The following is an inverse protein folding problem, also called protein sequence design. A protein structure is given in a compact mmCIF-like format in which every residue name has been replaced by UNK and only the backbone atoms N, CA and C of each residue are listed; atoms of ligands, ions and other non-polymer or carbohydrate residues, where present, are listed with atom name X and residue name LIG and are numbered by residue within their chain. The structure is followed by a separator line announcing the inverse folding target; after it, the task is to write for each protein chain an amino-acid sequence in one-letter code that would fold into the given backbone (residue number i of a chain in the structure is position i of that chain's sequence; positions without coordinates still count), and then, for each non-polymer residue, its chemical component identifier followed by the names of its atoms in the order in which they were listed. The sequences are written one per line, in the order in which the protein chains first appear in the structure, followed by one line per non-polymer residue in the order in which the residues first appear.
data_IF_221156779154
#
_entry.id   IF_221156779154
#
_cell.length_a   1.000
_cell.length_b   1.000
_cell.length_c   1.000
_cell.angle_alpha   90.00
_cell.angle_beta   90.00
_cell.angle_gamma   90.00
#
_symmetry.space_group_name_H-M   'P 1'
#
loop_
_entity.id
_entity.type
_entity.pdbx_description
1 polymer ?
#
# COMPACT_ATOMS: atom_id res chain seq x y z
N UNK A 1 1.55 -4.88 -0.98
CA UNK A 1 2.30 -5.52 -0.81
C UNK A 1 3.13 -6.60 -1.01
N UNK A 2 3.89 -7.41 -1.60
CA UNK A 2 4.13 -8.56 -1.98
C UNK A 2 5.05 -9.69 -1.22
N UNK A 3 4.77 -10.88 -1.10
CA UNK A 3 5.79 -11.60 -0.15
C UNK A 3 5.83 -12.63 -1.33
N UNK A 4 7.22 -12.70 -1.59
CA UNK A 4 8.30 -14.06 -2.09
C UNK A 4 7.97 -15.28 -0.61
N UNK A 5 7.63 -16.38 -1.10
CA UNK A 5 7.76 -17.41 -0.07
C UNK A 5 9.22 -18.40 0.21
N UNK A 6 10.14 -17.59 -0.72
CA UNK A 6 11.66 -18.17 -0.42
C UNK A 6 12.02 -17.86 1.07
N UNK A 7 12.49 -19.06 2.04
CA UNK A 7 12.45 -18.67 2.89
C UNK A 7 13.78 -17.94 3.39
N UNK A 8 14.34 -17.24 2.56
CA UNK A 8 15.78 -16.20 3.04
C UNK A 8 15.40 -14.90 2.36
N UNK A 9 14.50 -14.95 1.20
CA UNK A 9 14.85 -13.37 0.84
C UNK A 9 12.82 -12.56 0.52
N UNK A 10 12.75 -12.20 1.54
CA UNK A 10 11.42 -11.68 1.43
C UNK A 10 11.65 -10.15 0.71
N UNK A 11 11.05 -10.11 -0.31
CA UNK A 11 10.75 -8.64 -0.94
C UNK A 11 9.53 -8.43 -0.62
N UNK A 12 9.18 -6.79 0.11
CA UNK A 12 8.02 -6.17 -0.32
C UNK A 12 8.64 -5.42 -1.09
N UNK A 13 6.90 -5.45 -1.97
CA UNK A 13 7.25 -3.70 -3.00
C UNK A 13 5.67 -3.35 -2.55
N UNK A 14 5.42 -2.02 -2.59
CA UNK A 14 4.75 -1.37 -2.30
C UNK A 14 4.57 -0.56 -3.66
N UNK A 15 3.34 -1.04 -4.42
CA UNK A 15 2.75 -0.67 -5.67
C UNK A 15 1.76 0.98 -5.05
N UNK A 16 2.38 1.98 -6.49
CA UNK A 16 1.92 3.30 -6.48
C UNK A 16 1.03 3.24 -7.16
N UNK A 17 -0.11 3.26 -8.06
CA UNK A 17 -1.22 3.07 -8.65
C UNK A 17 -1.41 4.90 -9.03
N UNK A 18 -0.63 5.41 -10.20
CA UNK A 18 -1.05 6.22 -10.90
C UNK A 18 -1.80 6.90 -11.02
N UNK A 19 -2.98 6.45 -11.53
CA UNK A 19 -4.46 6.27 -12.22
C UNK A 19 -5.00 6.89 -11.26
N UNK A 20 -4.77 7.03 -9.86
CA UNK A 20 -5.74 7.74 -8.74
C UNK A 20 -5.39 8.91 -8.89
N UNK A 21 -6.36 10.14 -8.72
CA UNK A 21 -5.90 11.44 -8.43
C UNK A 21 -5.27 12.02 -6.65
N UNK A 22 -4.48 11.85 -6.63
CA UNK A 22 -3.70 11.83 -5.32
C UNK A 22 -3.40 13.16 -4.98
N UNK A 23 -3.79 13.86 -3.42
CA UNK A 23 -3.25 14.53 -3.09
C UNK A 23 -2.05 14.92 -3.26
N UNK A 24 -0.96 14.15 -3.45
CA UNK A 24 0.77 14.02 -3.72
C UNK A 24 0.68 13.09 -4.83
N UNK A 25 1.36 13.32 -5.65
CA UNK A 25 2.37 12.74 -6.92
C UNK A 25 3.02 11.19 -6.64
N UNK A 26 2.80 10.72 -7.50
CA UNK A 26 3.45 8.89 -7.39
C UNK A 26 4.75 9.13 -7.00
N UNK A 27 5.55 10.06 -7.45
CA UNK A 27 6.92 10.45 -7.25
C UNK A 27 7.15 10.92 -5.58
N UNK A 28 6.62 11.59 -5.30
CA UNK A 28 6.50 12.07 -3.80
C UNK A 28 6.16 11.19 -2.84
N UNK A 29 4.98 10.19 -3.11
CA UNK A 29 4.90 9.41 -2.20
C UNK A 29 5.80 7.83 -2.19
N UNK A 30 6.29 7.62 -3.29
CA UNK A 30 7.33 6.55 -3.77
C UNK A 30 8.86 7.37 -2.73
N UNK A 31 9.15 8.75 -2.58
CA UNK A 31 10.30 9.30 -2.28
C UNK A 31 9.64 9.19 -0.49
N UNK A 32 8.76 9.45 0.01
CA UNK A 32 8.62 9.41 1.53
C UNK A 32 8.51 8.00 1.48
N UNK A 33 8.56 7.25 1.27
CA UNK A 33 8.14 5.66 1.50
C UNK A 33 9.56 4.57 1.48
N UNK A 34 10.83 5.49 0.35
CA UNK A 34 11.71 5.17 0.32
C UNK A 34 12.58 5.72 1.70
N UNK A 35 12.62 7.04 2.03
CA UNK A 35 12.96 7.14 2.90
C UNK A 35 12.42 6.09 4.37
N UNK A 36 10.94 6.91 4.71
CA UNK A 36 10.97 5.81 5.48
C UNK A 36 11.65 4.22 6.06
N UNK A 37 11.34 3.22 4.70
CA UNK A 37 12.07 2.34 4.36
C UNK A 37 14.09 2.29 4.37
N UNK A 38 14.50 3.45 4.46
CA UNK A 38 16.00 3.72 4.06
C UNK A 38 16.71 2.17 4.45
N UNK A 39 16.46 1.54 5.59
CA UNK A 39 17.11 0.96 6.52
C UNK A 39 16.70 -0.37 6.17
N UNK A 40 15.79 -0.65 5.19
CA UNK A 40 15.82 -1.58 4.89
C UNK A 40 15.16 -2.55 3.79
N UNK A 41 16.53 -3.09 3.42
CA UNK A 41 16.84 -3.45 2.61
C UNK A 41 15.93 -4.51 1.46
N UNK A 42 15.21 -5.24 2.52
CA UNK A 42 14.02 -6.22 1.60
C UNK A 42 12.44 -5.55 1.25
N UNK A 43 12.72 -4.13 1.34
CA UNK A 43 11.50 -3.27 0.88
C UNK A 43 12.01 -2.33 0.12
N UNK A 44 10.99 -2.29 -1.07
CA UNK A 44 11.25 -1.89 -2.49
C UNK A 44 9.95 -0.64 -2.64
N UNK A 45 10.03 0.53 -3.18
CA UNK A 45 8.84 1.39 -3.61
C UNK A 45 8.98 1.37 -4.97
N UNK A 46 7.29 1.09 -5.85
CA UNK A 46 7.15 1.14 -7.37
C UNK A 46 6.49 2.17 -7.28
N UNK A 47 6.72 2.28 -8.72
CA UNK A 47 5.52 2.53 -9.69
C UNK A 47 5.09 1.93 -10.72
N UNK A 48 3.66 1.56 -10.85
CA UNK A 48 3.12 0.92 -11.82
C UNK A 48 1.80 1.68 -12.52
N UNK A 49 1.75 1.42 -14.08
CA UNK A 49 0.22 1.80 -14.09
C UNK A 49 -0.30 0.45 -14.35
N UNK A 50 -1.86 0.74 -14.28
CA UNK A 50 -2.99 -0.16 -14.87
C UNK A 50 -3.08 -1.59 -13.80
N UNK A 51 -3.43 -2.75 -14.26
CA UNK A 51 -4.05 -3.80 -13.09
C UNK A 51 -2.83 -4.32 -12.19
N UNK A 52 -2.42 -4.37 -11.11
CA UNK A 52 -1.90 -5.12 -10.23
C UNK A 52 -1.67 -5.89 -10.27
N UNK A 53 -2.58 -6.90 -10.90
CA UNK A 53 -2.74 -8.48 -11.29
C UNK A 53 -1.17 -8.50 -12.49
N UNK A 54 -1.26 -7.59 -13.35
CA UNK A 54 -0.27 -7.42 -14.44
C UNK A 54 1.02 -7.02 -14.14
N UNK A 55 1.22 -5.85 -12.89
CA UNK A 55 2.58 -5.84 -12.67
C UNK A 55 2.79 -7.06 -11.63
N UNK A 56 2.23 -7.95 -10.78
CA UNK A 56 2.74 -9.27 -10.17
C UNK A 56 2.97 -9.84 -10.94
N UNK A 57 2.36 -10.28 -11.93
CA UNK A 57 3.02 -11.38 -12.90
C UNK A 57 4.14 -11.02 -13.94
N UNK A 58 4.32 -9.67 -14.06
CA UNK A 58 5.79 -9.15 -15.00
C UNK A 58 6.92 -8.97 -13.86
N UNK A 59 7.21 -9.41 -12.60
CA UNK A 59 8.03 -9.63 -11.30
C UNK A 59 8.08 -10.95 -10.73
N UNK A 60 6.84 -11.65 -10.98
CA UNK A 60 6.94 -13.09 -11.01
C UNK A 60 6.58 -12.83 -9.54
N UNK A 61 5.68 -12.25 -8.88
CA UNK A 61 5.22 -12.14 -7.43
C UNK A 61 4.00 -13.44 -7.33
N UNK A 62 4.25 -14.42 -6.57
CA UNK A 62 3.25 -15.06 -6.41
C UNK A 62 2.10 -14.57 -5.00
N UNK A 63 2.32 -13.60 -4.23
CA UNK A 63 1.47 -13.31 -3.31
C UNK A 63 0.73 -11.69 -3.39
N UNK A 64 0.35 -11.20 -2.95
CA UNK A 64 -0.89 -9.51 -2.90
C UNK A 64 -1.11 -9.83 -1.22
N UNK A 65 -0.24 -8.89 -0.55
CA UNK A 65 -0.94 -8.68 0.68
C UNK A 65 -1.79 -7.43 0.81
N UNK A 66 -2.68 -7.75 1.42
CA UNK A 66 -3.26 -6.26 2.06
C UNK A 66 -4.12 -5.99 3.42
N UNK A 67 -4.28 -5.23 3.89
CA UNK A 67 -4.67 -4.93 5.51
C UNK A 67 -5.71 -5.04 5.28
N UNK A 68 -6.65 -5.21 6.22
CA UNK A 68 -7.90 -5.14 6.78
C UNK A 68 -7.86 -4.72 7.55
N UNK A 69 -8.81 -3.71 7.92
CA UNK A 69 -9.69 -2.78 9.63
C UNK A 69 -11.03 -2.78 9.82
N UNK A 70 -11.91 -2.88 9.03
CA UNK A 70 -13.40 -3.03 9.26
C UNK A 70 -13.62 -4.59 8.02
N UNK A 71 -14.54 -4.98 8.53
CA UNK A 71 -15.59 -5.97 8.12
C UNK A 71 -15.74 -5.55 6.19
N UNK A 72 -16.06 -4.21 5.93
CA UNK A 72 -16.68 -3.70 4.63
C UNK A 72 -15.22 -4.18 4.25
N UNK A 73 -14.26 -3.67 4.61
CA UNK A 73 -13.06 -3.49 3.45
C UNK A 73 -12.78 -5.00 3.07
N UNK A 74 -12.97 -6.04 4.37
CA UNK A 74 -12.68 -7.10 3.89
C UNK A 74 -13.48 -7.79 2.49
N UNK A 75 -14.84 -7.15 2.60
CA UNK A 75 -15.78 -7.81 1.44
C UNK A 75 -15.37 -7.08 0.30
N UNK A 76 -14.63 -6.13 0.36
CA UNK A 76 -14.56 -5.07 -0.92
C UNK A 76 -13.06 -6.14 -1.34
N UNK A 77 -12.34 -5.94 -0.61
CA UNK A 77 -10.43 -6.67 -1.08
C UNK A 77 -10.93 -8.11 -1.21
N UNK A 78 -11.93 -8.75 -0.82
CA UNK A 78 -11.99 -10.14 -1.26
C UNK A 78 -12.96 -10.42 -2.95
N UNK A 79 -13.82 -9.35 -2.99
CA UNK A 79 -13.92 -9.44 -4.70
C UNK A 79 -12.65 -9.18 -5.37
N UNK A 80 -12.42 -8.18 -5.35
CA UNK A 80 -10.91 -7.61 -5.92
C UNK A 80 -10.12 -8.87 -6.18
N UNK A 81 -9.46 -10.06 -4.45
CA UNK A 81 -9.13 -10.44 -5.07
C UNK A 81 -9.66 -12.05 -5.53
N UNK A 82 -10.63 -12.23 -5.56
CA UNK A 82 -11.26 -13.52 -6.51
C UNK A 82 -11.35 -12.63 -7.98
N UNK A 83 -11.11 -11.73 -8.27
CA UNK A 83 -10.95 -11.13 -9.55
C UNK A 83 -9.89 -11.26 -10.21
N UNK A 84 -8.67 -11.19 -9.51
CA UNK A 84 -7.50 -11.08 -9.41
C UNK A 84 -6.96 -12.80 -9.52
N UNK A 85 -7.68 -14.02 -8.90
CA UNK A 85 -7.39 -15.38 -8.98
C UNK A 85 -8.21 -15.69 -10.43
N UNK A 86 -9.45 -14.82 -10.42
CA UNK A 86 -9.98 -15.42 -11.88
C UNK A 86 -9.08 -15.32 -13.16
N UNK A 87 -7.89 -14.08 -13.05
CA UNK A 87 -7.16 -13.86 -13.92
C UNK A 87 -6.09 -14.69 -13.97
N UNK A 88 -5.51 -14.78 -12.65
CA UNK A 88 -3.69 -15.83 -12.30
C UNK A 88 -4.00 -16.68 -11.56
N UNK A 89 -4.72 -17.52 -11.15
CA UNK A 89 -4.63 -19.03 -9.93
C UNK A 89 -3.60 -18.88 -9.40
N UNK A 90 -2.52 -19.00 -9.63
CA UNK A 90 -0.91 -18.57 -8.99
C UNK A 90 -0.31 -17.25 -8.40
N UNK A 91 -1.66 -16.16 -8.13
CA UNK A 91 -1.44 -15.16 -7.51
C UNK A 91 -1.90 -15.52 -6.64
N UNK A 92 -1.41 -15.44 -5.09
CA UNK A 92 -2.68 -15.44 -3.96
C UNK A 92 -2.68 -14.36 -3.39
N UNK A 93 -4.24 -13.59 -2.87
CA UNK A 93 -3.92 -12.28 -1.46
C UNK A 93 -4.25 -13.17 -0.44
N UNK A 94 -3.63 -12.41 0.10
CA UNK A 94 -3.26 -12.53 1.89
C UNK A 94 -3.66 -11.94 2.63
N UNK A 95 -4.56 -11.49 3.21
CA UNK A 95 -5.31 -11.13 4.29
C UNK A 95 -4.62 -10.35 5.69
N UNK A 96 -3.79 -9.34 6.07
CA UNK A 96 -3.65 -9.21 7.35
C UNK A 96 -4.83 -8.16 8.09
N UNK A 97 -4.70 -8.38 9.32
CA UNK A 97 -5.77 -7.49 10.16
C UNK A 97 -4.71 -6.34 10.68
N UNK A 98 -4.76 -5.11 10.71
CA UNK A 98 -3.89 -3.73 11.20
C UNK A 98 -4.03 -3.58 12.92
N UNK A 99 -3.17 -2.91 13.36
CA UNK A 99 -3.07 -2.82 14.72
C UNK A 99 -4.58 -2.09 14.85
N UNK A 100 -5.15 -1.96 16.36
CA UNK A 100 -6.44 -1.10 16.02
C UNK A 100 -5.74 0.03 16.82
N UNK A 101 -4.69 0.83 17.01
CA UNK A 101 -4.38 1.91 16.84
C UNK A 101 -3.98 2.25 15.35
N UNK A 102 -4.20 1.96 14.81
CA UNK A 102 -4.19 2.52 13.34
C UNK A 102 -5.37 2.05 12.75
N UNK A 103 -6.78 1.61 13.35
CA UNK A 103 -7.87 1.45 12.91
C UNK A 103 -8.36 2.17 12.09
N UNK A 104 -8.77 4.05 12.71
CA UNK A 104 -8.86 5.10 12.64
C UNK A 104 -8.34 5.78 11.61
N UNK A 105 -7.45 5.70 11.23
CA UNK A 105 -6.47 5.90 10.79
C UNK A 105 -6.82 5.52 8.96
N UNK A 106 -7.64 6.45 8.11
CA UNK A 106 -7.69 6.47 6.49
C UNK A 106 -7.56 7.82 5.91
N UNK A 107 -7.09 7.42 4.96
CA UNK A 107 -6.46 8.31 4.08
C UNK A 107 -7.20 9.29 3.02
N UNK A 108 -8.62 9.13 3.52
CA UNK A 108 -9.42 10.07 2.99
C UNK A 108 -9.49 11.35 4.08
N UNK A 109 -10.14 10.56 5.62
CA UNK A 109 -10.04 11.77 6.94
C UNK A 109 -8.72 12.36 6.93
N UNK A 110 -7.42 11.88 6.86
CA UNK A 110 -6.22 12.41 6.55
C UNK A 110 -6.27 13.61 5.79
N UNK A 111 -6.15 13.85 4.52
CA UNK A 111 -6.60 14.33 3.36
C UNK A 111 -7.56 15.71 3.61
N UNK A 112 -8.75 15.30 4.24
CA UNK A 112 -9.46 16.18 5.05
C UNK A 112 -9.02 16.83 6.12
N UNK A 113 -8.87 16.37 7.43
CA UNK A 113 -7.88 17.53 8.31
C UNK A 113 -6.97 17.99 7.50
N UNK A 114 -5.81 17.34 6.37
CA UNK A 114 -4.66 18.74 5.94
C UNK A 114 -5.97 19.43 4.94
N UNK A 115 -6.49 19.56 4.35
CA UNK A 115 -7.43 20.60 3.62
C UNK A 115 -7.93 21.10 4.20
N UNK A 116 -8.31 20.96 5.39
CA UNK A 116 -8.94 21.65 6.23
C UNK A 116 -7.88 22.86 7.19
N UNK A 117 -6.92 22.51 7.14
CA UNK A 117 -5.56 23.43 8.01
C UNK A 117 -5.88 22.52 9.36
N UNK A 118 -6.17 22.02 10.02
CA UNK A 118 -6.28 20.81 10.92
C UNK A 118 -4.62 20.36 10.83
N UNK A 119 -4.22 19.83 11.97
CA UNK A 119 -3.32 19.12 12.89
C UNK A 119 -3.05 17.80 12.00
N UNK A 120 -2.77 16.94 10.84
CA UNK A 120 -2.65 15.99 10.99
C UNK A 120 -1.32 14.79 11.43
N UNK A 121 -0.57 15.66 12.11
CA UNK A 121 0.46 14.89 12.42
C UNK A 121 0.69 13.68 13.46
N UNK A 122 -0.68 13.30 14.17
CA UNK A 122 -0.86 11.72 15.05
C UNK A 122 -1.01 11.05 13.79
N UNK A 123 -1.13 11.32 12.72
CA UNK A 123 -1.36 10.32 11.38
C UNK A 123 -0.58 9.85 10.76
N UNK A 124 0.28 11.01 10.58
CA UNK A 124 1.35 10.89 9.52
C UNK A 124 2.37 10.20 9.92
N UNK A 125 3.34 9.85 9.17
CA UNK A 125 4.74 9.57 9.85
C UNK A 125 5.81 10.97 9.54
N UNK A 126 6.78 11.21 10.15
CA UNK A 126 7.41 12.02 10.63
C UNK A 126 8.26 12.74 9.53
N UNK A 127 8.65 11.65 8.42
CA UNK A 127 9.42 12.47 6.81
C UNK A 127 7.74 13.48 6.07
N UNK A 128 6.53 12.62 6.38
CA UNK A 128 5.09 13.25 5.98
C UNK A 128 5.14 15.44 6.61
N UNK A 129 5.32 14.46 7.91
CA UNK A 129 4.98 15.77 8.89
C UNK A 129 5.78 16.93 8.44
N UNK A 130 6.97 16.25 7.69
CA UNK A 130 8.34 17.63 7.64
C UNK A 130 8.09 17.99 5.93
N UNK A 131 7.68 17.63 5.15
CA UNK A 131 7.12 17.91 3.99
C UNK A 131 5.89 18.74 4.05
N UNK A 132 5.35 18.88 4.70
CA UNK A 132 4.19 19.49 4.86
C UNK A 132 4.17 21.26 5.63
N UNK A 133 5.43 20.96 6.52
CA UNK A 133 5.55 22.40 7.19
C UNK A 133 6.30 23.70 6.17
#
# INVERSE_FOLDING_TARGET
PLYSSAASDVYKRQGINAAKNPMFSADQRKQWFEEIYKDEPKVEAVTYDGLTIKYCQSIGARFILRGIRYVSDFEYEKTIADANRTMDRHIETIFLTGEPKYTSVASTIVRDIIRNGGDASPFLPEVVINALK
#
